data_IF_136867565812
#
_entry.id   IF_136867565812
#
_cell.length_a   1.000
_cell.length_b   1.000
_cell.length_c   1.000
_cell.angle_alpha   90.00
_cell.angle_beta   90.00
_cell.angle_gamma   90.00
#
_symmetry.space_group_name_H-M   'P 1'
#
loop_
_entity.id
_entity.type
_entity.pdbx_description
1 polymer ?
#
# COMPACT_ATOMS: atom_id res chain seq x y z
N UNK A 1 5.40 -20.27 -11.26
CA UNK A 1 3.66 -20.49 -12.17
C UNK A 1 3.51 -19.02 -11.14
N UNK A 2 2.69 -18.33 -12.07
CA UNK A 2 2.19 -16.91 -12.13
C UNK A 2 1.21 -17.39 -11.23
N UNK A 3 0.39 -16.62 -10.04
CA UNK A 3 -0.82 -16.50 -9.08
C UNK A 3 -1.27 -15.15 -8.94
N UNK A 4 -2.67 -14.57 -9.20
CA UNK A 4 -2.99 -13.47 -8.37
C UNK A 4 -3.57 -13.25 -6.92
N UNK A 5 -3.66 -12.88 -6.34
CA UNK A 5 -4.14 -12.74 -5.14
C UNK A 5 -5.39 -11.56 -4.54
N UNK A 6 -6.57 -12.07 -4.24
CA UNK A 6 -7.16 -10.24 -4.00
C UNK A 6 -6.78 -10.06 -2.57
N UNK A 7 -6.85 -9.07 -1.72
CA UNK A 7 -6.89 -8.48 -0.80
C UNK A 7 -7.72 -7.65 0.00
N UNK A 8 -8.52 -8.32 1.18
CA UNK A 8 -9.50 -7.12 1.19
C UNK A 8 -9.72 -6.78 2.91
N UNK A 9 -9.21 -5.84 3.41
CA UNK A 9 -9.62 -5.50 5.07
C UNK A 9 -10.60 -4.57 5.64
N UNK A 10 -11.40 -5.10 6.45
CA UNK A 10 -12.23 -3.42 7.30
C UNK A 10 -12.40 -3.80 8.71
N UNK A 11 -11.19 -3.83 9.28
CA UNK A 11 -11.30 -3.91 10.79
C UNK A 11 -10.17 -3.53 11.17
N UNK A 12 -10.08 -2.80 12.09
CA UNK A 12 -8.66 -2.06 12.92
C UNK A 12 -8.10 -0.94 11.89
N UNK A 13 -6.62 -1.71 11.60
CA UNK A 13 -5.82 -0.99 10.49
C UNK A 13 -5.64 -1.86 9.64
N UNK A 14 -6.95 -1.38 8.01
CA UNK A 14 -6.75 -2.40 7.11
C UNK A 14 -5.69 -2.23 6.35
N UNK A 15 -5.25 -1.37 6.30
CA UNK A 15 -3.32 -0.68 5.29
C UNK A 15 -2.22 -1.90 5.99
N UNK A 16 -1.99 -1.72 7.36
CA UNK A 16 -1.33 -2.94 8.16
C UNK A 16 -1.74 -4.39 8.13
N UNK A 17 -3.00 -4.82 7.86
CA UNK A 17 -3.35 -6.31 7.73
C UNK A 17 -3.11 -6.45 5.59
N UNK A 18 -3.48 -5.85 4.96
CA UNK A 18 -2.91 -6.08 3.92
C UNK A 18 -1.57 -6.27 3.41
N UNK A 19 -0.25 -5.46 4.58
CA UNK A 19 1.05 -5.67 4.34
C UNK A 19 1.63 -6.52 5.31
N UNK A 20 0.76 -6.93 6.25
CA UNK A 20 1.21 -8.36 7.12
C UNK A 20 0.44 -9.46 6.04
N UNK A 21 -0.48 -9.31 5.91
CA UNK A 21 -1.14 -10.85 5.47
C UNK A 21 0.22 -11.15 3.23
N UNK A 22 0.63 -10.04 2.87
CA UNK A 22 1.79 -10.22 2.15
C UNK A 22 2.88 -10.77 2.65
N UNK A 23 3.56 -10.10 3.60
CA UNK A 23 5.26 -10.60 4.47
C UNK A 23 4.64 -11.93 4.59
N UNK A 24 3.55 -12.49 5.23
CA UNK A 24 3.05 -13.58 5.76
C UNK A 24 3.20 -14.91 4.31
N UNK A 25 2.34 -14.02 3.62
CA UNK A 25 2.53 -15.39 2.66
C UNK A 25 4.50 -15.48 1.72
N UNK A 26 4.88 -14.14 1.54
CA UNK A 26 6.10 -14.16 0.91
C UNK A 26 7.01 -14.91 1.59
N UNK A 27 6.70 -15.52 3.12
CA UNK A 27 7.50 -16.68 3.64
C UNK A 27 7.15 -17.47 4.00
N UNK A 28 6.06 -18.44 2.95
CA UNK A 28 5.49 -19.54 3.01
C UNK A 28 6.51 -20.05 1.94
N UNK A 29 7.60 -20.97 2.18
CA UNK A 29 7.96 -21.94 1.02
C UNK A 29 7.71 -22.31 0.14
N UNK A 30 7.96 -22.00 -0.91
CA UNK A 30 7.49 -22.31 -2.20
C UNK A 30 6.89 -20.80 -2.84
N UNK A 31 6.03 -20.22 -2.62
CA UNK A 31 5.54 -18.83 -2.36
C UNK A 31 6.31 -17.59 -2.48
N UNK A 32 6.47 -16.56 -3.55
CA UNK A 32 7.07 -15.30 -3.54
C UNK A 32 6.46 -14.33 -4.48
N UNK A 33 6.15 -13.06 -3.29
CA UNK A 33 5.36 -11.86 -3.82
C UNK A 33 6.39 -11.67 -4.63
N UNK A 34 5.71 -11.18 -5.92
CA UNK A 34 6.73 -10.58 -6.65
C UNK A 34 6.42 -9.36 -6.81
N UNK A 35 4.59 -8.28 -6.96
CA UNK A 35 4.24 -7.13 -6.54
C UNK A 35 2.64 -7.04 -5.83
N UNK A 36 2.88 -5.99 -5.10
CA UNK A 36 1.83 -5.50 -4.29
C UNK A 36 0.91 -4.22 -5.17
N UNK A 37 0.00 -4.07 -5.54
CA UNK A 37 -0.74 -3.47 -5.97
C UNK A 37 -0.76 -1.76 -5.30
N UNK A 38 -1.53 -0.88 -5.53
CA UNK A 38 -2.21 0.46 -4.97
C UNK A 38 -2.97 -0.07 -4.23
N UNK A 39 -3.47 0.34 -2.98
CA UNK A 39 -4.66 0.11 -2.53
C UNK A 39 -5.76 1.00 -2.75
N UNK A 40 -6.83 0.84 -2.78
CA UNK A 40 -8.33 1.32 -3.05
C UNK A 40 -9.36 0.73 -1.79
N UNK A 41 -10.16 1.96 -1.72
CA UNK A 41 -11.61 2.01 -0.86
C UNK A 41 -12.93 1.80 -1.59
N UNK A 42 -13.75 0.67 -1.01
CA UNK A 42 -14.55 0.20 -1.55
C UNK A 42 -15.56 0.16 -0.72
N UNK A 43 -16.94 0.22 -0.81
CA UNK A 43 -18.19 0.05 0.22
C UNK A 43 -18.24 -1.55 0.27
N UNK A 44 -18.69 -1.69 1.33
CA UNK A 44 -18.75 -3.14 1.94
C UNK A 44 -20.02 -3.48 1.25
N UNK A 45 -20.20 -4.74 1.18
CA UNK A 45 -21.69 -5.89 0.43
C UNK A 45 -22.40 -6.10 2.17
N UNK A 46 -23.67 -5.93 1.90
CA UNK A 46 -23.71 -6.82 3.14
C UNK A 46 -24.79 -5.48 4.47
N UNK A 47 -24.79 -6.04 5.43
CA UNK A 47 -24.96 -5.19 6.40
C UNK A 47 -24.25 -4.17 6.54
N UNK A 48 -24.50 -2.77 7.44
CA UNK A 48 -23.62 -1.98 7.62
C UNK A 48 -22.52 -2.15 8.44
N UNK A 49 -21.50 -2.01 7.92
CA UNK A 49 -20.00 -2.29 8.42
C UNK A 49 -19.00 -1.32 7.48
N UNK A 50 -17.90 -0.96 8.42
CA UNK A 50 -16.68 -0.10 7.76
C UNK A 50 -16.67 -0.52 6.46
N UNK A 51 -16.11 0.29 5.50
CA UNK A 51 -15.86 -0.06 4.26
C UNK A 51 -14.55 -0.51 3.95
N UNK A 52 -13.78 -1.67 2.92
CA UNK A 52 -13.13 -2.38 2.71
C UNK A 52 -11.84 -1.28 1.73
N UNK A 53 -10.72 -1.34 2.54
CA UNK A 53 -9.53 -1.32 1.67
C UNK A 53 -9.27 -2.60 0.77
N UNK A 54 -8.59 -2.50 -0.53
CA UNK A 54 -8.98 -3.31 -0.90
C UNK A 54 -7.29 -3.44 -2.02
N UNK A 55 -6.89 -4.28 -2.18
CA UNK A 55 -5.39 -4.61 -2.91
C UNK A 55 -5.27 -5.47 -3.59
N UNK A 56 -4.56 -5.94 -4.23
CA UNK A 56 -3.51 -7.22 -5.25
C UNK A 56 -2.71 -7.54 -5.42
N UNK A 57 -2.34 -8.84 -5.53
CA UNK A 57 -0.80 -9.41 -5.04
C UNK A 57 -0.85 -10.23 -6.28
N UNK A 58 0.53 -10.07 -7.13
CA UNK A 58 1.07 -11.25 -8.24
C UNK A 58 2.32 -11.93 -7.00
N UNK A 59 2.09 -13.59 -7.53
CA UNK A 59 3.13 -14.20 -6.66
C UNK A 59 3.51 -15.00 -7.75
N UNK A 60 4.74 -15.76 -7.33
CA UNK A 60 5.60 -16.87 -8.15
C UNK A 60 5.98 -17.91 -7.06
N UNK A 61 4.80 -18.87 -7.63
CA UNK A 61 4.74 -20.11 -6.49
C UNK A 61 5.01 -21.62 -7.77
N UNK A 62 5.43 -22.52 -6.54
CA UNK A 62 5.59 -23.57 -6.68
C UNK A 62 4.53 -24.61 -6.22
N UNK A 63 3.41 -24.12 -5.57
CA UNK A 63 2.55 -24.62 -5.22
C UNK A 63 1.35 -24.84 -6.26
N UNK A 64 0.55 -25.87 -5.82
CA UNK A 64 -0.54 -26.10 -6.68
C UNK A 64 -1.58 -25.32 -5.84
N UNK A 65 -2.79 -25.28 -6.98
CA UNK A 65 -4.21 -24.06 -7.09
C UNK A 65 -4.44 -24.33 -5.28
N UNK A 66 -5.06 -25.40 -5.02
CA UNK A 66 -5.63 -26.29 -3.98
C UNK A 66 -4.84 -25.64 -2.67
N UNK A 67 -3.70 -26.00 -2.60
CA UNK A 67 -2.29 -25.70 -1.56
C UNK A 67 -2.33 -24.03 -1.57
N UNK A 68 -2.09 -23.59 -2.19
CA UNK A 68 -2.23 -22.13 -2.33
C UNK A 68 -3.46 -21.55 -1.43
N UNK A 69 -4.61 -22.42 -2.18
CA UNK A 69 -5.97 -21.53 -0.87
C UNK A 69 -5.64 -22.16 0.51
N UNK A 70 -5.57 -23.13 0.28
CA UNK A 70 -4.92 -23.71 1.96
C UNK A 70 -4.28 -22.90 2.81
N UNK A 71 -2.91 -22.10 2.21
CA UNK A 71 -2.52 -21.54 2.74
C UNK A 71 -2.57 -20.36 3.03
N UNK A 72 -3.31 -19.31 1.92
CA UNK A 72 -3.93 -18.15 1.85
C UNK A 72 -5.46 -18.12 3.58
N UNK A 73 -5.68 -19.42 3.72
CA UNK A 73 -6.95 -19.45 4.74
C UNK A 73 -5.98 -19.34 5.89
N UNK A 74 -4.96 -20.09 6.00
CA UNK A 74 -3.71 -20.60 7.07
C UNK A 74 -3.80 -18.91 7.73
N UNK A 75 -2.98 -18.36 6.86
CA UNK A 75 -2.68 -16.68 6.97
C UNK A 75 -3.90 -16.13 7.51
N UNK A 76 -5.14 -15.95 6.83
CA UNK A 76 -6.52 -15.37 7.37
C UNK A 76 -6.53 -15.83 8.94
N UNK A 77 -6.45 -17.59 9.21
CA UNK A 77 -6.49 -17.53 10.40
C UNK A 77 -5.37 -17.27 11.44
N UNK A 78 -4.45 -17.21 11.18
CA UNK A 78 -3.31 -16.44 11.67
C UNK A 78 -3.35 -15.28 12.14
N UNK A 79 -4.48 -13.89 11.26
CA UNK A 79 -4.51 -12.66 11.34
C UNK A 79 -6.17 -12.67 12.23
N UNK A 80 -6.00 -13.42 12.69
CA UNK A 80 -7.61 -13.27 13.69
C UNK A 80 -8.84 -13.45 12.82
N UNK A 81 -8.80 -13.76 11.58
CA UNK A 81 -9.91 -13.96 10.70
C UNK A 81 -10.76 -15.20 11.33
N UNK A 82 -11.77 -15.39 12.17
CA UNK A 82 -12.71 -16.31 12.65
C UNK A 82 -14.10 -16.75 11.49
N UNK A 83 -14.12 -17.60 11.24
CA UNK A 83 -14.95 -17.99 10.27
C UNK A 83 -16.45 -18.45 11.30
N UNK A 84 -17.10 -17.57 11.85
CA UNK A 84 -18.69 -17.83 13.01
C UNK A 84 -19.54 -17.68 12.17
N UNK A 85 -19.46 -18.25 11.06
CA UNK A 85 -20.69 -18.27 10.19
C UNK A 85 -21.72 -17.23 9.72
N UNK A 86 -21.41 -15.80 10.43
CA UNK A 86 -21.70 -14.78 9.62
C UNK A 86 -21.00 -13.92 8.19
N UNK A 87 -21.98 -14.36 6.93
CA UNK A 87 -21.54 -13.63 6.05
C UNK A 87 -21.84 -12.99 5.79
N UNK A 88 -20.88 -12.40 5.33
CA UNK A 88 -20.85 -10.89 4.80
C UNK A 88 -20.29 -9.83 5.41
N UNK A 89 -19.86 -10.16 7.05
CA UNK A 89 -19.57 -9.69 8.83
C UNK A 89 -17.94 -9.07 8.52
N UNK A 90 -17.47 -8.25 8.88
CA UNK A 90 -16.53 -7.52 8.87
C UNK A 90 -15.75 -8.33 9.16
N UNK A 91 -13.90 -8.03 8.59
CA UNK A 91 -12.89 -9.01 9.02
C UNK A 91 -12.03 -8.19 8.86
N UNK A 92 -10.83 -8.81 9.41
CA UNK A 92 -9.29 -8.34 9.61
C UNK A 92 -8.53 -8.58 7.99
N UNK A 93 -8.84 -9.77 7.37
CA UNK A 93 -7.91 -9.69 6.13
C UNK A 93 -9.24 -11.37 5.43
N UNK A 94 -9.30 -10.94 4.15
CA UNK A 94 -9.81 -11.51 2.72
C UNK A 94 -8.54 -11.41 1.96
N UNK A 95 -8.37 -13.29 2.07
CA UNK A 95 -7.56 -13.73 0.89
C UNK A 95 -7.97 -14.69 -0.08
N UNK A 96 -7.99 -14.05 -1.54
CA UNK A 96 -8.92 -14.75 -2.56
C UNK A 96 -8.25 -15.10 -3.47
N UNK A 97 -8.26 -16.46 -4.24
CA UNK A 97 -7.23 -17.00 -5.03
C UNK A 97 -8.08 -16.50 -6.51
N UNK A 98 -7.27 -15.30 -7.28
CA UNK A 98 -8.22 -14.65 -8.27
C UNK A 98 -8.18 -15.38 -9.62
N UNK A 99 -6.95 -15.59 -9.60
CA UNK A 99 -6.41 -16.48 -10.93
C UNK A 99 -4.99 -16.96 -10.79
N UNK A 100 -4.47 -18.30 -11.31
CA UNK A 100 -3.72 -19.07 -11.54
C UNK A 100 -3.05 -19.20 -12.70
N UNK A 101 -1.96 -19.08 -13.26
CA UNK A 101 -1.37 -19.70 -14.77
C UNK A 101 -2.03 -20.23 -16.41
N UNK A 102 -3.29 -19.33 -16.15
CA UNK A 102 -4.23 -19.87 -17.26
C UNK A 102 -5.05 -21.24 -16.54
N UNK A 103 -5.30 -21.81 -15.61
CA UNK A 103 -5.57 -22.99 -15.00
C UNK A 103 -7.35 -22.72 -14.46
N UNK A 104 -8.19 -23.68 -15.26
CA UNK A 104 -8.91 -23.44 -14.99
C UNK A 104 -10.19 -24.34 -14.16
N UNK A 105 -10.64 -24.34 -13.17
CA UNK A 105 -11.00 -25.06 -12.14
C UNK A 105 -12.48 -24.95 -11.54
N UNK A 106 -13.64 -25.89 -11.80
CA UNK A 106 -14.73 -25.87 -11.11
C UNK A 106 -14.90 -26.62 -10.28
N UNK A 107 -15.27 -25.84 -8.79
CA UNK A 107 -14.91 -26.51 -7.97
C UNK A 107 -15.78 -27.99 -7.32
N UNK A 108 -15.40 -28.77 -6.81
CA UNK A 108 -16.00 -30.09 -6.08
C UNK A 108 -15.51 -30.77 -5.33
N UNK A 109 -14.21 -31.25 -5.91
CA UNK A 109 -12.99 -32.20 -5.52
C UNK A 109 -12.50 -32.28 -4.58
N UNK A 110 -12.02 -31.15 -3.77
CA UNK A 110 -11.28 -30.85 -2.71
C UNK A 110 -11.86 -30.00 -1.96
N UNK A 111 -12.16 -30.09 -0.23
CA UNK A 111 -12.06 -29.70 0.75
C UNK A 111 -10.83 -28.80 1.70
N UNK A 112 -11.02 -27.18 1.24
CA UNK A 112 -12.53 -26.42 0.80
C UNK A 112 -12.02 -26.44 -0.86
N UNK A 113 -13.43 -26.25 -0.99
CA UNK A 113 -13.70 -25.94 -2.33
C UNK A 113 -13.02 -24.93 -3.10
N UNK A 114 -12.27 -24.97 -4.23
CA UNK A 114 -11.67 -24.04 -4.99
C UNK A 114 -12.69 -23.91 -6.50
N UNK A 115 -12.46 -22.46 -6.53
CA UNK A 115 -12.81 -22.04 -8.25
C UNK A 115 -11.67 -21.56 -8.75
N UNK A 116 -11.24 -21.67 -9.60
CA UNK A 116 -10.33 -20.07 -10.26
C UNK A 116 -10.47 -20.66 -12.02
N UNK A 117 -10.91 -19.54 -12.54
CA UNK A 117 -10.61 -17.92 -11.95
C UNK A 117 -11.38 -17.88 -10.73
N UNK A 118 -11.78 -16.85 -9.88
CA UNK A 118 -12.36 -16.88 -8.75
C UNK A 118 -13.75 -16.52 -9.42
N UNK A 119 -14.76 -16.88 -9.48
CA UNK A 119 -16.16 -16.78 -9.95
C UNK A 119 -16.65 -15.33 -10.25
N UNK A 120 -16.60 -14.73 -9.32
CA UNK A 120 -17.14 -12.96 -9.56
C UNK A 120 -16.00 -11.86 -9.91
N UNK A 121 -14.78 -12.45 -9.87
CA UNK A 121 -14.35 -11.56 -9.82
C UNK A 121 -14.18 -10.65 -11.27
N UNK A 122 -14.47 -11.13 -12.29
CA UNK A 122 -15.42 -9.78 -13.37
C UNK A 122 -16.06 -8.88 -12.89
N UNK A 123 -17.32 -9.39 -12.08
CA UNK A 123 -18.26 -8.13 -11.31
C UNK A 123 -17.44 -7.67 -10.28
N UNK A 124 -16.44 -7.83 -9.36
CA UNK A 124 -16.05 -6.52 -8.67
C UNK A 124 -14.94 -5.50 -9.16
N UNK A 125 -15.51 -4.22 -8.89
CA UNK A 125 -14.13 -3.29 -9.61
C UNK A 125 -12.82 -3.27 -8.01
N UNK A 126 -13.22 -3.61 -7.33
CA UNK A 126 -12.28 -3.40 -6.42
C UNK A 126 -11.39 -4.66 -6.36
N UNK A 127 -11.53 -6.29 -6.88
CA UNK A 127 -10.87 -7.24 -7.55
C UNK A 127 -10.11 -6.69 -8.69
N UNK A 128 -10.68 -6.10 -10.09
CA UNK A 128 -10.27 -5.78 -11.41
C UNK A 128 -9.26 -4.33 -11.17
N UNK A 129 -9.47 -3.37 -10.44
CA UNK A 129 -9.07 -2.31 -10.55
C UNK A 129 -7.29 -1.99 -10.08
N UNK A 130 -7.34 -2.89 -8.88
CA UNK A 130 -5.54 -3.35 -8.33
C UNK A 130 -4.70 -4.16 -9.23
N UNK A 131 -5.72 -5.54 -9.92
CA UNK A 131 -5.40 -6.15 -10.99
C UNK A 131 -4.84 -5.15 -12.30
N UNK A 132 -5.89 -4.29 -12.46
CA UNK A 132 -5.31 -3.66 -14.00
C UNK A 132 -3.84 -2.80 -13.69
N UNK A 133 -3.80 -2.59 -12.22
CA UNK A 133 -2.18 -1.82 -11.91
C UNK A 133 -1.20 -2.75 -12.12
N UNK A 134 -1.56 -4.12 -11.74
CA UNK A 134 -0.52 -4.96 -11.84
C UNK A 134 -0.11 -5.30 -13.24
N UNK A 135 -0.86 -5.68 -14.20
CA UNK A 135 -1.15 -6.41 -15.63
C UNK A 135 -2.52 -5.41 -16.43
N UNK A 136 -2.15 -4.70 -16.95
CA UNK A 136 -3.30 -4.15 -17.28
C UNK A 136 -4.10 -5.27 -18.50
N UNK A 137 -2.63 -5.98 -19.55
CA UNK A 137 -2.61 -6.91 -20.34
C UNK A 137 -2.71 -8.17 -19.99
N UNK A 138 -3.19 -8.75 -18.70
CA UNK A 138 -3.40 -9.93 -18.09
C UNK A 138 -4.42 -10.31 -18.69
N UNK A 139 -5.11 -11.76 -19.41
CA UNK A 139 -6.04 -12.18 -20.16
C UNK A 139 -6.74 -12.97 -18.85
N UNK A 140 -8.04 -12.99 -18.78
CA UNK A 140 -8.87 -14.24 -17.70
C UNK A 140 -9.31 -15.45 -18.94
N UNK A 141 -8.72 -16.32 -18.47
CA UNK A 141 -8.93 -17.48 -19.59
C UNK A 141 -9.78 -18.31 -19.92
N UNK A 142 -11.00 -17.72 -19.15
CA UNK A 142 -13.02 -18.01 -19.35
C UNK A 142 -13.52 -16.97 -20.28
N UNK A 143 -12.94 -15.95 -20.38
CA UNK A 143 -13.56 -15.00 -21.07
C UNK A 143 -13.27 -14.63 -22.08
N UNK A 144 -11.44 -14.61 -22.32
CA UNK A 144 -10.86 -14.68 -23.46
C UNK A 144 -10.48 -12.84 -23.58
N UNK A 145 -10.76 -12.30 -22.57
CA UNK A 145 -10.32 -10.57 -22.09
C UNK A 145 -9.35 -10.31 -21.20
N UNK A 146 -9.17 -9.19 -21.86
CA UNK A 146 -7.82 -8.24 -20.64
C UNK A 146 -8.55 -8.31 -19.34
N UNK A 147 -7.92 -8.07 -18.26
CA UNK A 147 -8.57 -7.21 -17.06
C UNK A 147 -8.68 -5.88 -17.38
N UNK A 148 -7.97 -5.19 -18.08
CA UNK A 148 -8.75 -3.37 -18.72
C UNK A 148 -10.15 -3.12 -19.35
N UNK A 149 -10.38 -4.80 -20.34
CA UNK A 149 -11.12 -4.59 -20.83
C UNK A 149 -12.53 -5.25 -19.77
N UNK A 150 -12.07 -5.79 -19.03
CA UNK A 150 -13.28 -6.42 -18.23
C UNK A 150 -13.68 -5.59 -17.03
N UNK A 151 -12.57 -4.32 -16.54
CA UNK A 151 -12.84 -3.59 -15.57
C UNK A 151 -13.55 -2.45 -16.49
N UNK A 152 -13.65 -1.89 -17.57
CA UNK A 152 -14.66 -1.39 -18.58
C UNK A 152 -15.65 -1.30 -18.50
N UNK A 153 -16.07 -2.54 -18.43
CA UNK A 153 -17.49 -3.76 -18.62
C UNK A 153 -18.02 -3.88 -17.43
N UNK A 154 -17.23 -3.52 -15.66
CA UNK A 154 -17.63 -3.79 -14.77
C UNK A 154 -18.59 -3.27 -14.21
N UNK A 155 -19.69 -3.98 -13.84
CA UNK A 155 -21.26 -3.63 -13.46
C UNK A 155 -21.18 -2.66 -12.17
N UNK A 156 -20.04 -2.97 -11.34
CA UNK A 156 -20.12 -2.69 -9.93
C UNK A 156 -19.75 -1.26 -9.55
N UNK A 157 -19.87 -0.80 -8.30
CA UNK A 157 -19.94 0.76 -8.40
C UNK A 157 -18.69 1.51 -8.33
N UNK A 158 -18.53 2.57 -8.70
CA UNK A 158 -17.07 3.26 -8.19
C UNK A 158 -16.33 2.93 -7.01
N UNK A 159 -14.88 2.78 -7.45
CA UNK A 159 -14.22 2.67 -5.83
C UNK A 159 -14.33 4.46 -5.43
N UNK A 160 -14.52 4.51 -3.89
CA UNK A 160 -15.52 5.20 -3.64
C UNK A 160 -13.40 6.33 -3.34
N UNK A 161 -12.16 6.02 -3.14
CA UNK A 161 -10.97 6.21 -3.27
C UNK A 161 -9.52 5.42 -3.57
N UNK A 162 -8.49 6.49 -3.91
CA UNK A 162 -7.78 5.50 -4.31
C UNK A 162 -7.52 5.64 -5.67
N UNK A 163 -5.51 5.75 -6.29
CA UNK A 163 -5.17 4.49 -5.72
C UNK A 163 -4.14 5.08 -4.79
N UNK A 164 -3.82 4.66 -3.61
CA UNK A 164 -2.36 5.24 -2.75
C UNK A 164 -1.88 4.05 -2.21
N UNK A 165 -0.31 4.80 -2.26
CA UNK A 165 0.43 3.59 -1.83
C UNK A 165 0.25 2.71 -0.41
N UNK A 166 0.36 1.40 -0.02
CA UNK A 166 0.42 0.94 1.26
C UNK A 166 2.04 1.50 2.08
N UNK A 167 1.75 2.09 2.73
CA UNK A 167 2.67 2.33 3.97
C UNK A 167 3.50 1.40 4.33
N UNK A 168 4.36 1.20 4.22
CA UNK A 168 6.28 0.33 4.52
C UNK A 168 6.38 1.21 5.47
N UNK A 169 6.40 0.28 6.84
CA UNK A 169 7.22 0.90 8.15
C UNK A 169 8.72 1.21 7.72
N UNK A 170 9.41 2.51 8.25
CA UNK A 170 10.46 2.84 7.91
C UNK A 170 11.29 2.46 9.04
N UNK A 171 12.64 2.17 8.53
CA UNK A 171 13.46 1.57 9.67
C UNK A 171 14.00 2.78 10.21
N UNK A 172 14.23 2.77 11.64
CA UNK A 172 14.92 4.36 12.21
C UNK A 172 15.46 3.41 12.89
N UNK A 173 16.81 4.31 12.98
CA UNK A 173 17.98 4.32 13.90
C UNK A 173 18.20 5.39 14.67
N UNK A 174 18.76 5.49 15.95
CA UNK A 174 19.18 6.68 16.73
C UNK A 174 20.13 6.66 16.12
N UNK A 175 20.73 8.00 15.99
CA UNK A 175 22.12 8.52 16.12
C UNK A 175 23.18 9.06 17.44
N UNK A 176 24.11 8.01 17.87
CA UNK A 176 24.53 8.04 19.19
C UNK A 176 24.87 10.12 19.30
N UNK A 177 24.82 10.43 19.04
CA UNK A 177 24.96 12.23 19.19
C UNK A 177 24.34 13.04 18.56
N UNK A 178 23.57 13.59 19.27
CA UNK A 178 22.77 15.28 19.05
C UNK A 178 21.25 15.09 19.40
N UNK A 179 20.67 13.95 19.47
CA UNK A 179 19.24 13.58 19.48
C UNK A 179 18.75 12.91 18.17
N UNK A 180 19.37 13.11 16.96
CA UNK A 180 19.49 13.11 15.43
C UNK A 180 18.57 11.32 15.25
N UNK A 181 17.69 11.28 14.63
CA UNK A 181 17.20 9.97 13.88
C UNK A 181 17.48 9.99 12.88
N UNK A 182 18.43 8.59 12.00
CA UNK A 182 17.89 8.58 10.78
C UNK A 182 17.01 7.58 10.79
N UNK A 183 16.05 8.09 9.43
CA UNK A 183 15.10 7.20 8.30
C UNK A 183 15.85 6.66 7.28
N UNK A 184 15.47 5.00 7.15
CA UNK A 184 15.50 4.55 6.01
C UNK A 184 14.11 3.76 5.35
N UNK A 185 14.39 3.92 4.29
CA UNK A 185 12.55 4.29 3.54
C UNK A 185 13.31 3.70 2.10
N UNK A 186 12.02 2.99 1.61
CA UNK A 186 12.50 2.02 0.38
C UNK A 186 10.74 2.50 -0.77
N UNK A 187 11.02 2.70 -1.86
CA UNK A 187 9.89 3.16 -2.59
C UNK A 187 9.94 2.06 -3.94
N UNK A 188 9.36 1.89 -4.39
CA UNK A 188 8.62 0.77 -5.54
C UNK A 188 9.53 2.08 -7.35
N UNK A 189 9.06 2.97 -6.67
CA UNK A 189 9.07 3.97 -7.63
C UNK A 189 9.86 5.65 -6.73
N UNK A 190 9.98 6.88 -7.47
CA UNK A 190 10.32 8.02 -6.79
C UNK A 190 9.23 8.18 -6.06
N UNK A 191 8.02 8.52 -6.75
CA UNK A 191 6.89 8.78 -6.01
C UNK A 191 6.58 8.30 -4.71
N UNK A 192 6.44 7.16 -5.15
CA UNK A 192 6.18 5.82 -3.72
C UNK A 192 7.34 6.51 -2.68
N UNK A 193 8.89 6.64 -3.31
CA UNK A 193 9.76 6.55 -2.54
C UNK A 193 9.52 8.22 -0.93
N UNK A 194 8.62 8.97 -1.87
CA UNK A 194 8.01 10.31 -1.40
C UNK A 194 7.37 9.93 -0.14
N UNK A 195 5.87 9.19 -0.43
CA UNK A 195 5.16 8.39 0.39
C UNK A 195 5.65 7.52 1.63
N UNK A 196 6.77 6.89 1.32
CA UNK A 196 7.54 6.55 2.43
C UNK A 196 8.23 7.62 3.66
N UNK A 197 8.69 8.20 2.65
CA UNK A 197 9.00 9.04 3.55
C UNK A 197 8.90 9.80 4.62
N UNK A 198 7.49 10.44 3.82
CA UNK A 198 6.45 11.25 4.80
C UNK A 198 5.80 10.60 5.43
N UNK A 199 5.31 9.21 5.29
CA UNK A 199 5.20 8.75 6.25
C UNK A 199 6.05 7.97 7.70
N UNK A 200 7.33 7.70 7.22
CA UNK A 200 8.29 7.38 7.80
C UNK A 200 8.46 8.31 8.99
N UNK A 201 8.45 9.42 8.59
CA UNK A 201 8.91 10.99 9.18
C UNK A 201 7.35 10.86 10.35
N UNK A 202 6.10 11.05 9.95
CA UNK A 202 5.05 10.45 10.89
C UNK A 202 5.24 9.48 11.77
N UNK A 203 5.95 8.49 12.03
CA UNK A 203 5.76 7.38 12.47
C UNK A 203 6.93 7.65 13.48
N UNK A 204 7.97 8.36 13.21
CA UNK A 204 8.75 9.40 14.08
C UNK A 204 8.02 9.84 15.28
N UNK A 205 7.12 10.66 14.84
CA UNK A 205 6.35 11.67 15.60
C UNK A 205 5.56 11.21 16.63
N UNK A 206 4.17 9.93 15.56
CA UNK A 206 3.10 9.65 16.75
C UNK A 206 2.87 8.06 16.16
N UNK A 207 2.02 7.48 16.84
CA UNK A 207 1.51 5.93 15.94
C UNK A 207 0.65 6.04 15.11
N UNK A 208 1.02 6.40 13.75
CA UNK A 208 0.04 6.12 12.71
C UNK A 208 -1.16 5.47 12.43
N UNK A 209 -1.44 4.21 13.23
CA UNK A 209 -2.80 3.82 13.64
C UNK A 209 -3.40 4.44 14.79
N UNK A 210 -3.34 5.76 15.20
CA UNK A 210 -4.09 6.60 16.17
C UNK A 210 -4.54 8.14 15.10
N UNK A 211 -4.03 8.34 14.35
CA UNK A 211 -4.70 9.17 13.15
C UNK A 211 -6.07 8.62 12.45
N UNK A 212 -6.30 9.97 12.02
CA UNK A 212 -7.39 9.70 10.99
C UNK A 212 -7.61 10.68 9.86
N UNK A 213 -8.33 10.42 8.90
CA UNK A 213 -7.99 11.19 7.48
C UNK A 213 -9.67 12.09 7.75
N UNK A 214 -9.52 12.83 8.35
CA UNK A 214 -10.56 14.05 8.69
C UNK A 214 -10.48 15.37 8.11
N UNK A 215 -9.40 15.54 7.74
CA UNK A 215 -9.76 16.58 6.53
C UNK A 215 -7.94 16.45 5.37
N UNK A 216 -8.14 17.17 4.26
CA UNK A 216 -6.99 17.06 3.57
C UNK A 216 -6.67 18.39 3.18
N UNK A 217 -5.36 18.26 3.28
CA UNK A 217 -3.88 19.24 2.84
C UNK A 217 -3.44 18.67 1.29
N UNK A 218 -2.69 20.01 0.55
CA UNK A 218 -1.87 19.90 -0.58
C UNK A 218 -1.02 20.64 -0.34
N UNK A 219 0.16 20.30 -0.82
CA UNK A 219 1.34 20.66 -1.19
C UNK A 219 1.87 20.76 -2.71
N UNK A 220 2.56 21.98 -3.17
CA UNK A 220 3.35 21.37 -4.77
C UNK A 220 4.85 21.95 -4.43
N UNK A 221 5.94 21.17 -4.73
CA UNK A 221 6.91 21.30 -4.65
C UNK A 221 7.73 21.39 -5.74
N UNK A 222 8.17 22.63 -6.26
CA UNK A 222 8.82 22.75 -7.17
C UNK A 222 10.49 21.77 -7.44
N UNK A 223 10.27 21.27 -8.62
CA UNK A 223 11.67 20.46 -9.20
C UNK A 223 12.88 21.27 -10.15
N UNK A 224 13.94 21.18 -9.91
CA UNK A 224 14.78 21.64 -10.84
C UNK A 224 14.38 20.76 -12.18
N UNK A 225 14.94 21.79 -13.10
CA UNK A 225 14.52 21.30 -14.39
C UNK A 225 15.41 20.32 -14.84
N UNK A 226 14.96 19.43 -15.16
CA UNK A 226 15.80 18.04 -15.53
C UNK A 226 15.52 17.82 -17.12
N UNK A 227 16.63 17.53 -17.53
CA UNK A 227 16.55 17.00 -19.08
C UNK A 227 15.56 15.73 -19.28
N UNK A 228 14.12 15.65 -19.05
CA UNK A 228 13.26 14.76 -19.00
C UNK A 228 13.34 13.71 -18.21
N UNK A 229 14.42 13.60 -17.38
CA UNK A 229 14.22 12.44 -16.96
C UNK A 229 14.58 12.80 -15.16
N UNK A 230 13.99 12.74 -14.22
CA UNK A 230 14.13 12.76 -12.52
C UNK A 230 14.98 12.34 -12.29
N UNK A 231 16.46 12.91 -11.64
CA UNK A 231 17.56 12.74 -11.34
C UNK A 231 17.79 12.78 -10.08
N UNK A 232 18.97 11.68 -9.31
CA UNK A 232 19.05 11.15 -7.66
C UNK A 232 19.07 12.48 -7.26
N UNK A 233 19.62 13.64 -7.61
CA UNK A 233 19.77 15.24 -6.85
C UNK A 233 18.46 15.69 -7.21
N UNK A 234 17.68 15.51 -8.09
CA UNK A 234 16.61 16.62 -8.16
C UNK A 234 14.80 15.87 -7.17
N UNK A 235 15.62 14.47 -7.03
CA UNK A 235 14.45 13.51 -6.58
C UNK A 235 15.08 13.88 -4.51
N UNK A 236 16.14 13.92 -4.45
CA UNK A 236 17.20 14.01 -3.00
C UNK A 236 16.22 15.55 -2.55
N UNK A 237 16.11 16.66 -3.28
CA UNK A 237 15.56 18.01 -2.98
C UNK A 237 14.35 18.02 -3.16
N UNK A 238 12.96 17.06 -3.52
CA UNK A 238 11.82 17.11 -3.65
C UNK A 238 11.36 16.54 -2.46
N UNK A 239 12.58 15.50 -1.65
CA UNK A 239 12.19 14.53 -0.17
C UNK A 239 12.36 15.54 0.39
N UNK A 240 13.46 16.25 1.08
CA UNK A 240 13.97 17.57 1.56
C UNK A 240 12.42 18.64 1.46
N UNK A 241 12.34 19.26 0.02
CA UNK A 241 11.06 20.07 0.39
C UNK A 241 9.63 19.15 0.60
N UNK A 242 9.52 18.26 0.57
CA UNK A 242 8.49 17.18 0.58
C UNK A 242 8.13 17.44 2.27
N UNK A 243 9.11 17.37 2.97
CA UNK A 243 9.17 16.75 4.26
C UNK A 243 9.40 17.74 5.39
N UNK A 244 9.43 19.14 4.58
CA UNK A 244 10.11 20.50 5.17
C UNK A 244 8.38 20.83 5.14
N UNK A 245 7.58 20.79 4.27
CA UNK A 245 6.34 20.94 4.11
C UNK A 245 5.57 20.03 5.36
N UNK A 246 5.69 18.99 5.70
CA UNK A 246 5.14 17.92 6.73
C UNK A 246 5.23 18.68 8.13
N UNK A 247 6.61 19.49 8.00
CA UNK A 247 7.19 20.12 9.26
C UNK A 247 6.41 21.00 9.45
N UNK A 248 5.80 22.05 8.58
CA UNK A 248 5.55 23.19 8.62
C UNK A 248 4.20 22.88 9.28
N UNK A 249 3.63 21.53 8.79
CA UNK A 249 2.47 21.25 9.44
C UNK A 249 1.61 21.41 10.45
N UNK A 250 2.95 20.55 10.49
CA UNK A 250 3.13 20.45 12.41
C UNK A 250 3.10 21.35 13.46
N UNK A 251 4.42 21.82 13.03
CA UNK A 251 4.90 23.30 13.73
C UNK A 251 3.60 24.18 14.08
N UNK A 252 3.41 24.40 12.79
CA UNK A 252 2.23 25.68 12.76
C UNK A 252 0.82 25.12 13.61
N UNK A 253 -0.01 24.20 13.30
CA UNK A 253 -1.31 23.92 13.44
C UNK A 253 -1.13 22.42 14.17
N UNK A 254 0.09 21.80 14.42
CA UNK A 254 0.03 20.38 15.44
C UNK A 254 -0.54 19.40 14.26
N UNK A 255 -0.64 19.50 12.79
CA UNK A 255 -1.92 18.37 12.10
C UNK A 255 -0.53 17.25 11.25
N UNK A 256 -1.10 16.23 11.42
CA UNK A 256 -0.15 15.09 10.88
C UNK A 256 -0.95 14.20 9.89
N UNK A 257 -0.60 14.32 8.75
CA UNK A 257 -1.22 12.78 7.73
C UNK A 257 -1.34 11.38 8.67
N UNK A 258 -2.43 10.85 8.26
CA UNK A 258 -2.11 9.54 8.33
C UNK A 258 -2.17 8.75 7.35
N UNK A 259 -2.92 9.11 5.86
CA UNK A 259 -1.90 9.34 4.70
C UNK A 259 -1.75 10.02 3.42
N UNK A 260 -0.39 9.65 2.66
CA UNK A 260 -0.12 10.37 1.68
C UNK A 260 -0.37 9.99 0.26
N UNK A 261 -0.32 10.34 -0.71
CA UNK A 261 -0.24 10.43 -1.60
C UNK A 261 0.74 10.77 -2.44
N UNK A 262 1.62 11.38 -3.10
CA UNK A 262 2.46 11.73 -4.47
C UNK A 262 2.62 11.34 -5.72
N UNK A 263 2.34 13.06 -6.88
CA UNK A 263 2.83 12.33 -8.20
C UNK A 263 3.51 13.54 -8.69
N UNK A 264 4.87 12.91 -10.04
CA UNK A 264 5.15 14.14 -10.85
C UNK A 264 4.62 14.32 -11.62
N UNK A 265 4.25 15.76 -11.91
CA UNK A 265 3.79 16.02 -12.98
C UNK A 265 4.64 17.65 -13.46
N UNK A 266 5.55 17.17 -14.84
CA UNK A 266 5.97 17.78 -15.12
C UNK A 266 6.74 17.96 -14.16
N UNK A 267 7.70 19.17 -14.20
CA UNK A 267 8.33 19.98 -13.14
C UNK A 267 7.71 20.07 -12.09
N UNK A 268 6.63 19.62 -11.07
CA UNK A 268 6.40 19.70 -10.13
C UNK A 268 5.75 18.37 -9.49
N UNK A 269 6.24 18.17 -8.20
CA UNK A 269 5.75 17.20 -7.43
C UNK A 269 4.79 17.96 -6.46
N UNK A 270 3.59 16.67 -6.37
CA UNK A 270 2.25 17.33 -5.87
C UNK A 270 1.91 16.28 -4.89
N UNK A 271 1.77 16.42 -3.55
CA UNK A 271 1.90 16.13 -2.39
C UNK A 271 -0.51 16.34 -2.19
N UNK A 272 -0.43 15.37 -1.45
CA UNK A 272 -2.10 15.15 -0.95
C UNK A 272 -2.13 14.59 0.07
N UNK A 273 -2.12 15.08 1.30
CA UNK A 273 -1.87 14.36 2.51
C UNK A 273 -3.19 14.65 3.39
N UNK A 274 -3.77 13.57 3.87
CA UNK A 274 -5.15 13.29 4.78
C UNK A 274 -5.16 12.67 5.93
N UNK A 275 -5.21 13.83 7.16
CA UNK A 275 -4.96 13.87 8.21
C UNK A 275 -5.77 14.58 8.73
N UNK A 276 -5.19 14.97 10.59
CA UNK A 276 -5.65 15.86 11.70
C UNK A 276 -5.03 16.50 12.50
N UNK A 277 -5.56 17.44 12.84
CA UNK A 277 -4.72 18.02 13.87
C UNK A 277 -4.96 16.97 15.84
N UNK A 278 -3.45 16.79 15.72
CA UNK A 278 -2.98 16.04 16.80
C UNK A 278 -2.90 16.73 18.13
N UNK A 279 -3.11 17.88 18.57
CA UNK A 279 -2.71 18.57 19.50
C UNK A 279 -4.47 18.80 20.17
N UNK A 280 -4.24 18.20 21.18
CA UNK A 280 -5.69 18.31 21.79
C UNK A 280 -6.41 16.93 21.35
N UNK A 281 -5.83 16.38 20.68
CA UNK A 281 -6.71 14.87 20.08
C UNK A 281 -6.82 13.75 20.95
N UNK A 282 -5.39 13.23 21.67
CA UNK A 282 -5.05 12.94 22.84
C UNK A 282 -4.55 11.85 22.15
N UNK A 283 -3.77 11.90 21.02
CA UNK A 283 -2.86 11.48 20.27
C UNK A 283 -1.34 11.63 20.98
N UNK A 284 -0.44 10.49 21.20
CA UNK A 284 1.10 10.52 22.05
C UNK A 284 1.72 11.16 20.74
N UNK A 285 2.69 12.20 21.15
CA UNK A 285 3.25 12.42 20.40
C UNK A 285 4.95 12.12 21.25
N UNK A 286 5.67 11.36 20.19
CA UNK A 286 6.92 10.67 21.02
C UNK A 286 8.44 11.59 20.68
N UNK A 287 8.17 12.28 19.19
CA UNK A 287 9.52 13.00 19.27
C UNK A 287 8.80 14.02 18.19
N UNK A 288 10.04 15.31 18.44
CA UNK A 288 9.15 16.59 17.55
C UNK A 288 10.63 17.23 16.72
N UNK A 289 10.37 16.37 15.35
CA UNK A 289 11.55 16.68 14.55
C UNK A 289 11.49 18.25 14.09
N UNK A 290 12.63 18.84 14.24
CA UNK A 290 13.08 20.10 14.19
C UNK A 290 13.59 20.64 12.17
N UNK A 291 14.10 19.76 12.08
CA UNK A 291 14.83 20.15 10.37
C UNK A 291 15.10 19.18 9.66
N UNK A 292 15.19 19.10 8.26
CA UNK A 292 15.58 16.87 7.71
C UNK A 292 17.15 17.96 7.03
N UNK A 293 18.02 16.91 7.39
CA UNK A 293 19.17 17.26 7.69
C UNK A 293 20.10 17.17 5.93
N UNK A 294 19.51 18.18 5.01
CA UNK A 294 20.18 17.51 3.66
C UNK A 294 21.47 17.09 3.13
N UNK A 295 22.32 17.98 3.48
CA UNK A 295 23.60 17.18 3.54
C UNK A 295 24.15 15.85 3.77
N UNK A 296 22.84 14.93 4.62
CA UNK A 296 23.04 13.85 5.09
C UNK A 296 22.19 12.70 4.06
N UNK A 297 21.58 13.32 3.40
CA UNK A 297 20.20 12.84 2.74
C UNK A 297 20.93 11.35 1.55
N UNK A 298 20.61 10.60 1.50
CA UNK A 298 21.39 9.68 0.15
C UNK A 298 20.12 8.94 -0.54
N UNK A 299 20.10 9.02 -1.54
CA UNK A 299 19.49 8.99 -2.97
C UNK A 299 19.57 7.30 -3.36
N UNK A 300 19.00 6.00 -3.16
CA UNK A 300 19.95 5.45 -4.13
C UNK A 300 19.06 4.34 -4.90
N UNK A 301 19.14 4.06 -6.32
CA UNK A 301 18.19 3.29 -7.04
C UNK A 301 19.11 1.78 -7.19
N UNK A 302 17.73 0.88 -6.31
CA UNK A 302 17.85 -0.16 -6.63
C UNK A 302 18.53 -1.06 -7.25
N UNK A 303 19.96 -1.78 -7.34
CA UNK A 303 20.38 -2.67 -8.21
C UNK A 303 19.83 -3.94 -7.95
N UNK A 304 19.04 -4.50 -7.07
CA UNK A 304 18.69 -6.02 -6.90
C UNK A 304 17.68 -6.57 -7.48
N UNK A 305 16.25 -4.64 -7.21
CA UNK A 305 15.33 -4.75 -7.26
C UNK A 305 14.79 -3.94 -8.52
N UNK A 306 14.92 -3.89 -10.05
CA UNK A 306 14.61 -2.78 -10.59
C UNK A 306 13.87 -1.78 -10.68
N UNK A 307 13.38 -0.76 -10.34
CA UNK A 307 12.78 0.27 -10.35
C UNK A 307 12.79 0.84 -9.23
N UNK A 308 13.12 -0.02 -7.72
CA UNK A 308 12.78 0.14 -6.15
C UNK A 308 13.78 1.50 -6.11
N UNK A 309 13.42 2.47 -5.43
CA UNK A 309 14.39 3.41 -4.71
C UNK A 309 14.48 2.84 -3.15
N UNK A 310 15.63 3.68 -2.65
CA UNK A 310 15.51 3.56 -1.24
C UNK A 310 16.50 5.44 -0.69
N UNK A 311 15.93 5.73 0.27
CA UNK A 311 16.29 7.44 0.54
C UNK A 311 16.98 6.78 2.50
N UNK A 312 18.34 7.63 2.57
CA UNK A 312 18.24 7.80 4.10
C UNK A 312 18.59 9.28 4.45
N UNK A 313 17.90 9.19 5.32
CA UNK A 313 17.35 10.54 5.68
C UNK A 313 17.91 10.98 6.99
N UNK A 314 18.21 12.08 7.85
CA UNK A 314 18.57 12.19 8.61
C UNK A 314 17.73 13.38 9.58
N UNK A 315 17.03 13.61 10.47
CA UNK A 315 16.25 14.15 10.88
C UNK A 315 16.53 14.50 12.27
N UNK A 316 16.86 16.30 12.43
CA UNK A 316 17.21 16.68 13.75
C UNK A 316 15.64 16.58 14.45
N UNK A 317 15.77 16.33 15.74
CA UNK A 317 14.79 16.08 16.79
C UNK A 317 14.67 17.25 17.72
#
# INVERSE_FOLDING_TARGET
MIAFLGLGANLGDPEAQLLDAARRLDRVPGLRVLRLSPAYRSTAHGPPQPDYVNAALQVDTTLAPQVLLEVALQVERAMGRQRDGTRWGPRPIDIDLLLFDGVVLQGAAAAPALAVPHPRMAERRFVLQPLCDLDPGLVHPVFGRTVTALLAACPDAPLLDGPWTLPRRAAVERLDHGGDAALRVSGADPADLVVQAALGLVELVAPRERLRERDRREASVPLPATGGRLSRGALAEALVEALTELLVWLDADGWLPARVTAEFAGTTLRLSAFGQTVRGAGVPLERLPKAITRHALRVIRSRREPGSWRAHLVIDL
#
